data_IF_518737882187
#
_entry.id   IF_518737882187
#
_cell.length_a   1.000
_cell.length_b   1.000
_cell.length_c   1.000
_cell.angle_alpha   90.00
_cell.angle_beta   90.00
_cell.angle_gamma   90.00
#
_symmetry.space_group_name_H-M   'P 1'
#
loop_
_entity.id
_entity.type
_entity.pdbx_description
1 polymer ?
#
# COMPACT_ATOMS: atom_id res chain seq x y z
N UNK A 1 13.61 -41.01 -7.08
CA UNK A 1 14.02 -40.27 -5.45
C UNK A 1 14.61 -38.93 -5.39
N UNK A 2 15.02 -38.25 -6.44
CA UNK A 2 15.47 -36.78 -6.33
C UNK A 2 14.33 -35.87 -6.09
N UNK A 3 12.89 -35.98 -6.39
CA UNK A 3 11.36 -35.30 -6.18
C UNK A 3 11.31 -35.70 -4.38
N UNK A 4 11.33 -36.80 -4.31
CA UNK A 4 10.74 -37.02 -3.11
C UNK A 4 11.73 -36.61 -1.99
N UNK A 5 13.30 -36.85 -2.13
CA UNK A 5 13.86 -35.63 -1.33
C UNK A 5 13.86 -34.42 -0.83
N UNK A 6 13.63 -33.77 -2.37
CA UNK A 6 13.44 -32.26 -2.83
C UNK A 6 12.17 -31.80 -1.79
N UNK A 7 11.32 -32.53 -1.76
CA UNK A 7 10.02 -32.21 -0.83
C UNK A 7 9.88 -32.62 0.42
N UNK A 8 10.65 -33.47 0.62
CA UNK A 8 11.38 -33.65 1.98
C UNK A 8 12.11 -32.72 2.58
N UNK A 9 12.87 -32.24 2.45
CA UNK A 9 13.89 -31.03 2.19
C UNK A 9 12.87 -29.41 2.66
N UNK A 10 11.28 -29.37 1.33
CA UNK A 10 10.94 -27.98 1.51
C UNK A 10 9.99 -28.16 2.71
N UNK A 11 9.50 -29.48 3.28
CA UNK A 11 8.90 -30.26 4.50
C UNK A 11 9.80 -29.00 5.78
N UNK A 12 10.48 -29.71 5.77
CA UNK A 12 11.54 -29.53 7.15
C UNK A 12 11.89 -27.83 7.28
N UNK A 13 12.02 -26.90 5.83
CA UNK A 13 12.66 -25.63 5.90
C UNK A 13 10.84 -24.99 6.29
N UNK A 14 9.88 -25.65 5.86
CA UNK A 14 8.50 -25.06 6.53
C UNK A 14 8.33 -24.73 7.54
N UNK A 15 8.80 -26.05 8.36
CA UNK A 15 8.29 -26.37 9.88
C UNK A 15 8.61 -24.80 11.07
N UNK A 16 9.49 -23.97 10.42
CA UNK A 16 9.55 -23.14 11.62
C UNK A 16 8.49 -22.14 11.00
N UNK A 17 8.58 -21.28 9.80
CA UNK A 17 7.09 -20.69 9.13
C UNK A 17 5.83 -21.03 9.72
N UNK A 18 5.66 -22.98 9.55
CA UNK A 18 4.27 -22.73 10.13
C UNK A 18 3.94 -23.31 11.66
N UNK A 19 4.92 -22.96 12.02
CA UNK A 19 5.16 -22.99 13.64
C UNK A 19 4.59 -21.07 13.96
N UNK A 20 5.49 -20.58 13.56
CA UNK A 20 5.54 -18.99 13.56
C UNK A 20 3.78 -18.84 13.23
N UNK A 21 3.48 -19.27 12.25
CA UNK A 21 2.14 -18.97 11.39
C UNK A 21 0.82 -19.44 12.48
N UNK A 22 1.07 -20.76 13.62
CA UNK A 22 0.45 -21.20 13.96
C UNK A 22 0.35 -19.93 15.39
N UNK A 23 1.68 -19.79 15.86
CA UNK A 23 1.21 -19.01 17.13
C UNK A 23 0.69 -17.61 16.61
N UNK A 24 1.18 -16.94 15.49
CA UNK A 24 0.11 -15.74 14.88
C UNK A 24 -1.40 -16.40 15.07
N UNK A 25 -1.96 -17.60 14.50
CA UNK A 25 -3.67 -18.02 14.94
C UNK A 25 -3.93 -17.91 16.36
N UNK A 26 -2.95 -18.25 17.00
CA UNK A 26 -3.47 -18.32 18.21
C UNK A 26 -3.41 -16.94 19.28
N UNK A 27 -2.83 -16.09 18.87
CA UNK A 27 -3.01 -14.71 18.96
C UNK A 27 -3.50 -13.90 18.44
N UNK A 28 -4.38 -14.18 17.36
CA UNK A 28 -5.72 -13.39 16.98
C UNK A 28 -5.79 -12.55 17.79
N UNK A 29 -6.30 -11.43 18.09
CA UNK A 29 -7.06 -10.64 18.56
C UNK A 29 -7.67 -10.10 17.26
N UNK A 30 -9.35 -9.79 18.01
CA UNK A 30 -10.20 -9.18 17.31
C UNK A 30 -9.49 -7.90 17.00
N UNK A 31 -8.99 -7.10 16.07
CA UNK A 31 -9.24 -6.18 15.97
C UNK A 31 -10.75 -5.01 15.28
N UNK A 32 -10.56 -3.66 15.52
CA UNK A 32 -11.74 -3.29 15.15
C UNK A 32 -11.59 -2.94 13.94
N UNK A 33 -12.83 -2.95 13.22
CA UNK A 33 -13.27 -3.16 11.89
C UNK A 33 -12.19 -1.53 11.15
N UNK A 34 -11.86 -1.37 10.05
CA UNK A 34 -10.96 -0.39 9.75
C UNK A 34 -11.62 -0.71 8.08
N UNK A 35 -10.61 0.40 7.62
CA UNK A 35 -11.10 1.08 6.36
C UNK A 35 -10.67 -0.51 5.13
N UNK A 36 -9.56 -1.20 5.55
CA UNK A 36 -8.94 -1.99 4.22
C UNK A 36 -10.31 -3.07 3.44
N UNK A 37 -11.86 -3.24 4.21
CA UNK A 37 -12.43 -3.86 3.45
C UNK A 37 -13.01 -3.15 2.34
N UNK A 38 -12.98 -1.61 2.75
CA UNK A 38 -13.42 -0.80 1.42
C UNK A 38 -12.38 -0.63 0.13
N UNK A 39 -11.18 -0.30 0.59
CA UNK A 39 -9.70 0.05 -0.29
C UNK A 39 -9.60 -1.48 -1.18
N UNK A 40 -9.78 -2.65 -0.25
CA UNK A 40 -9.05 -3.36 -0.72
C UNK A 40 -10.37 -3.94 -1.88
N UNK A 41 -11.32 -3.66 -1.75
CA UNK A 41 -12.98 -4.07 -2.63
C UNK A 41 -13.05 -2.81 -3.60
N UNK A 42 -12.17 -2.09 -3.44
CA UNK A 42 -12.07 -0.69 -4.94
C UNK A 42 -10.83 -1.33 -5.54
N UNK A 43 -9.82 -1.75 -4.90
CA UNK A 43 -8.67 -2.52 -5.62
C UNK A 43 -9.19 -3.64 -6.43
N UNK A 44 -10.12 -4.41 -5.71
CA UNK A 44 -10.47 -5.91 -6.23
C UNK A 44 -11.40 -5.35 -7.50
N UNK A 45 -12.19 -4.53 -7.26
CA UNK A 45 -12.96 -4.12 -8.69
C UNK A 45 -12.17 -3.71 -9.76
N UNK A 46 -11.15 -2.84 -9.70
CA UNK A 46 -10.73 -2.29 -10.73
C UNK A 46 -9.75 -3.14 -11.30
N UNK A 47 -8.84 -4.55 -10.38
CA UNK A 47 -8.27 -5.60 -10.84
C UNK A 47 -9.09 -6.21 -12.30
N UNK A 48 -9.99 -6.68 -11.72
CA UNK A 48 -10.98 -7.58 -12.52
C UNK A 48 -11.81 -6.76 -13.94
N UNK A 49 -11.39 -5.26 -13.56
CA UNK A 49 -12.20 -4.53 -14.88
C UNK A 49 -10.54 -4.07 -15.70
N UNK A 50 -9.29 -3.88 -15.28
CA UNK A 50 -8.27 -3.82 -15.65
C UNK A 50 -7.54 -5.06 -16.62
N UNK A 51 -7.75 -6.20 -15.82
CA UNK A 51 -6.95 -7.02 -16.47
C UNK A 51 -5.16 -6.79 -16.27
N UNK A 52 -4.22 -6.63 -15.46
CA UNK A 52 -3.14 -6.13 -15.58
C UNK A 52 -2.37 -7.62 -15.54
N UNK A 53 -1.41 -7.15 -16.04
CA UNK A 53 -0.08 -8.18 -16.12
C UNK A 53 0.93 -7.87 -14.74
N UNK A 54 1.79 -6.69 -15.22
CA UNK A 54 2.31 -6.40 -14.22
C UNK A 54 1.89 -5.64 -13.14
N UNK A 55 2.08 -5.68 -11.85
CA UNK A 55 1.90 -4.69 -10.88
C UNK A 55 2.47 -4.58 -9.96
N UNK A 56 2.84 -2.81 -9.40
CA UNK A 56 3.73 -2.89 -8.68
C UNK A 56 2.36 -2.24 -7.31
N UNK A 57 3.15 -2.49 -6.02
CA UNK A 57 2.44 -2.24 -5.01
C UNK A 57 3.48 -1.35 -4.06
N UNK A 58 3.24 -0.19 -3.78
CA UNK A 58 3.65 0.95 -3.30
C UNK A 58 3.57 1.08 -2.09
N UNK A 59 4.49 1.06 -0.82
CA UNK A 59 4.42 1.44 0.52
C UNK A 59 3.32 -0.14 1.03
N UNK A 60 3.85 -1.66 0.73
CA UNK A 60 2.82 -2.68 1.12
C UNK A 60 3.03 -2.89 2.43
N UNK A 61 3.93 -2.50 3.24
CA UNK A 61 3.76 -2.68 4.52
C UNK A 61 4.12 -3.91 4.72
N UNK A 62 3.48 -5.08 5.94
CA UNK A 62 3.04 -5.89 6.18
C UNK A 62 1.61 -7.22 5.95
N UNK A 63 1.39 -5.98 5.03
CA UNK A 63 0.02 -6.26 4.11
C UNK A 63 -0.22 -7.47 3.36
N UNK A 64 -1.41 -8.00 3.02
CA UNK A 64 -1.60 -8.99 2.51
C UNK A 64 -1.70 -8.71 1.25
N UNK A 65 -2.00 -7.28 0.86
CA UNK A 65 -2.11 -7.04 -0.35
C UNK A 65 -1.28 -7.33 -1.97
N UNK A 66 -0.12 -7.29 -1.89
CA UNK A 66 0.28 -7.99 -3.26
C UNK A 66 0.13 -10.00 -3.26
N UNK A 67 0.17 -10.46 -2.11
CA UNK A 67 0.17 -11.83 -1.96
C UNK A 67 -1.41 -11.72 -2.68
N UNK A 68 -2.27 -11.11 -2.73
CA UNK A 68 -3.69 -11.39 -2.67
C UNK A 68 -3.89 -11.07 -4.56
N UNK A 69 -3.08 -9.82 -4.82
CA UNK A 69 -3.03 -9.65 -6.21
C UNK A 69 -2.52 -10.46 -7.04
N UNK A 70 -1.22 -11.23 -6.61
CA UNK A 70 -0.59 -12.12 -7.04
C UNK A 70 -1.57 -13.36 -7.25
N UNK A 71 -2.37 -14.04 -6.47
CA UNK A 71 -2.99 -14.93 -6.00
C UNK A 71 -4.09 -14.99 -7.42
N UNK A 72 -4.55 -13.73 -8.03
CA UNK A 72 -5.32 -13.35 -9.08
C UNK A 72 -5.00 -13.57 -10.36
N UNK A 73 -3.51 -13.70 -10.38
CA UNK A 73 -2.76 -14.17 -11.95
C UNK A 73 -1.70 -13.21 -12.33
N UNK A 74 -1.57 -12.30 -11.31
CA UNK A 74 -0.80 -11.13 -11.45
C UNK A 74 0.96 -11.29 -11.56
N UNK A 75 1.82 -10.60 -12.26
CA UNK A 75 3.22 -10.57 -11.81
C UNK A 75 3.17 -9.08 -10.51
N UNK A 76 3.28 -8.98 -9.05
CA UNK A 76 3.23 -8.34 -8.35
C UNK A 76 4.94 -7.62 -7.97
N UNK A 77 5.28 -6.64 -8.18
CA UNK A 77 6.73 -6.05 -7.42
C UNK A 77 6.28 -5.16 -6.37
N UNK A 78 6.53 -5.54 -5.02
CA UNK A 78 6.36 -5.27 -3.61
C UNK A 78 7.60 -4.39 -3.04
N UNK A 79 7.50 -2.70 -3.11
CA UNK A 79 8.49 -1.99 -3.10
C UNK A 79 7.66 -1.38 -1.24
N UNK A 80 8.89 -1.24 -0.22
CA UNK A 80 8.55 -0.03 0.89
C UNK A 80 9.78 -0.02 1.09
N UNK A 81 9.88 1.61 2.04
CA UNK A 81 11.04 1.87 2.62
C UNK A 81 11.27 1.58 3.99
N UNK A 82 11.95 0.63 4.00
CA UNK A 82 11.92 -0.48 5.19
C UNK A 82 13.09 -0.07 6.19
N UNK A 83 13.98 1.06 5.91
CA UNK A 83 14.77 1.84 6.73
C UNK A 83 13.75 2.11 8.01
N UNK A 84 12.30 3.32 7.48
CA UNK A 84 11.85 4.28 8.40
C UNK A 84 11.19 3.52 8.95
N UNK A 85 10.28 2.93 8.86
CA UNK A 85 8.64 2.12 9.13
C UNK A 85 8.77 0.78 9.96
N UNK A 86 10.24 -0.11 9.64
CA UNK A 86 10.31 -1.14 9.66
C UNK A 86 11.26 -1.71 11.60
N UNK A 87 10.67 -1.09 12.56
CA UNK A 87 12.27 -1.02 13.87
C UNK A 87 12.62 -2.49 13.91
N UNK A 88 11.49 -3.22 13.99
CA UNK A 88 11.86 -4.48 14.22
C UNK A 88 12.16 -5.44 12.83
N UNK A 89 12.70 -4.80 11.62
CA UNK A 89 13.11 -5.35 10.32
C UNK A 89 11.56 -6.37 9.76
N UNK A 90 11.74 -6.56 8.91
CA UNK A 90 10.57 -6.98 7.98
C UNK A 90 10.04 -8.17 7.66
N UNK A 91 9.20 -8.64 8.76
CA UNK A 91 8.38 -10.11 8.44
C UNK A 91 7.36 -10.60 8.07
N UNK A 92 7.66 -10.41 6.48
CA UNK A 92 6.83 -10.93 5.63
C UNK A 92 7.15 -11.74 5.21
N UNK A 93 6.51 -13.40 5.57
CA UNK A 93 6.78 -14.44 4.96
C UNK A 93 6.40 -15.01 3.62
N UNK A 94 5.36 -13.98 3.01
CA UNK A 94 4.67 -14.83 1.69
C UNK A 94 5.50 -13.94 0.38
N UNK A 95 6.10 -12.81 0.54
CA UNK A 95 6.30 -12.56 -0.94
C UNK A 95 7.83 -11.37 -0.51
N UNK A 96 8.86 -11.32 -1.39
CA UNK A 96 9.40 -10.51 -1.12
C UNK A 96 9.60 -8.88 -1.35
N UNK A 97 9.95 -8.06 -0.52
CA UNK A 97 9.58 -6.75 -0.77
C UNK A 97 10.87 -6.18 -0.76
N UNK A 98 11.02 -5.01 -1.44
CA UNK A 98 12.17 -4.53 -2.16
C UNK A 98 12.15 -3.48 -1.68
N UNK A 99 13.52 -2.89 -0.57
CA UNK A 99 13.79 -1.43 -0.19
C UNK A 99 13.79 -0.59 -1.19
N UNK A 100 12.71 0.17 -1.57
CA UNK A 100 12.96 1.74 -2.73
C UNK A 100 12.24 2.28 -1.94
N UNK A 101 12.56 3.61 -2.27
CA UNK A 101 11.99 4.53 -2.15
C UNK A 101 11.35 5.33 -3.49
N UNK A 102 9.93 5.46 -3.12
CA UNK A 102 9.13 5.72 -4.41
C UNK A 102 9.18 7.74 -5.07
N UNK A 103 10.15 7.98 -4.39
CA UNK A 103 10.01 9.30 -4.54
C UNK A 103 11.46 9.52 -5.41
N UNK A 104 12.20 8.49 -5.14
CA UNK A 104 13.66 8.56 -6.02
C UNK A 104 13.50 6.98 -6.41
N UNK A 105 13.28 6.51 -6.89
CA UNK A 105 12.59 4.85 -7.38
C UNK A 105 13.98 4.71 -8.31
N UNK A 106 14.57 2.83 -7.54
CA UNK A 106 15.50 2.48 -8.80
C UNK A 106 14.96 1.31 -9.75
N UNK A 107 13.48 1.47 -9.68
CA UNK A 107 12.81 0.34 -11.12
C UNK A 107 12.83 1.19 -11.73
N UNK A 108 13.55 0.63 -13.20
CA UNK A 108 13.01 0.76 -14.51
C UNK A 108 12.41 -0.21 -14.94
N UNK A 109 11.55 -0.85 -14.50
CA UNK A 109 10.52 -1.51 -15.17
C UNK A 109 8.67 -0.63 -15.02
N UNK A 110 8.12 -0.93 -16.16
CA UNK A 110 6.82 -0.02 -16.14
C UNK A 110 5.91 -1.20 -15.92
N UNK A 111 4.72 -0.43 -14.90
CA UNK A 111 3.49 -1.22 -15.09
C UNK A 111 2.34 -0.74 -15.47
N UNK A 112 1.45 -2.31 -15.66
CA UNK A 112 0.09 -1.93 -16.20
C UNK A 112 -0.93 -1.47 -15.50
N UNK A 113 -0.39 -1.56 -13.91
CA UNK A 113 -1.38 -1.40 -12.59
C UNK A 113 0.06 -0.58 -11.65
N UNK A 114 -0.34 0.57 -10.39
CA UNK A 114 0.34 0.71 -9.65
C UNK A 114 -0.60 0.69 -8.39
N UNK A 115 -0.57 0.19 -7.30
CA UNK A 115 -1.66 0.18 -6.07
C UNK A 115 -0.54 1.50 -4.92
N UNK A 116 -1.29 2.20 -4.46
CA UNK A 116 -0.46 3.00 -3.41
C UNK A 116 -2.08 3.03 -2.56
N UNK A 117 -1.90 1.89 -1.08
CA UNK A 117 -3.40 1.91 -0.63
C UNK A 117 -2.75 2.35 0.75
N UNK A 118 -3.74 3.49 0.91
CA UNK A 118 -3.07 4.42 2.72
C UNK A 118 -1.69 3.79 3.27
N UNK A 119 -0.79 4.89 2.02
CA UNK A 119 -0.12 5.03 2.37
C UNK A 119 0.81 6.05 2.13
N UNK A 120 0.61 7.42 0.90
CA UNK A 120 0.40 8.48 0.64
C UNK A 120 1.00 9.50 1.66
N UNK A 121 -0.50 9.01 2.51
CA UNK A 121 -0.25 10.34 3.66
C UNK A 121 0.53 10.49 4.89
N UNK A 122 1.87 8.88 4.91
CA UNK A 122 2.62 9.37 5.45
C UNK A 122 4.17 9.81 4.28
N UNK A 123 3.99 9.75 3.01
CA UNK A 123 4.92 10.53 2.77
C UNK A 123 5.48 11.93 2.37
N UNK A 124 5.93 12.71 3.12
CA UNK A 124 5.68 14.41 3.18
C UNK A 124 6.19 14.59 2.04
N UNK A 125 6.86 13.98 0.79
CA UNK A 125 7.06 14.31 -0.72
C UNK A 125 6.10 13.44 -1.32
N UNK A 126 4.57 13.87 -1.11
CA UNK A 126 3.59 13.12 -2.09
C UNK A 126 3.71 13.56 -3.75
N UNK A 127 3.79 14.81 -3.65
CA UNK A 127 4.17 15.37 -4.81
C UNK A 127 5.23 14.23 -5.94
N UNK A 128 6.33 14.28 -4.89
CA UNK A 128 7.16 13.21 -6.17
C UNK A 128 7.08 11.93 -5.98
N UNK A 129 6.40 11.66 -5.06
CA UNK A 129 5.75 10.06 -4.70
C UNK A 129 5.03 9.61 -6.03
N UNK A 130 4.08 10.83 -5.77
CA UNK A 130 2.57 10.44 -7.89
C UNK A 130 3.48 10.95 -8.71
N UNK A 131 4.86 11.65 -9.01
CA UNK A 131 5.72 11.56 -10.37
C UNK A 131 6.07 10.52 -9.83
N UNK A 132 6.62 10.00 -9.21
CA UNK A 132 7.26 8.62 -9.05
C UNK A 132 6.47 7.50 -9.96
N UNK A 133 5.56 7.50 -9.08
CA UNK A 133 4.37 6.25 -9.53
C UNK A 133 4.10 6.53 -10.99
N UNK A 134 3.55 7.81 -11.85
CA UNK A 134 3.05 8.07 -12.95
C UNK A 134 4.24 7.72 -13.97
N UNK A 135 5.56 8.06 -13.49
CA UNK A 135 6.34 7.59 -14.41
C UNK A 135 6.88 6.16 -14.20
N UNK A 136 6.24 5.47 -13.47
CA UNK A 136 6.83 3.74 -13.46
C UNK A 136 5.24 3.42 -14.25
N UNK A 137 4.08 3.91 -14.66
CA UNK A 137 2.84 3.48 -15.69
C UNK A 137 3.70 3.05 -16.95
N UNK A 138 3.00 2.37 -17.50
CA UNK A 138 3.28 2.19 -19.28
C UNK A 138 2.15 3.05 -19.65
N UNK A 139 2.50 3.11 -20.93
CA UNK A 139 0.87 4.20 -21.30
C UNK A 139 -0.20 3.46 -21.72
N UNK A 140 -1.19 4.14 -20.97
CA UNK A 140 -2.47 3.61 -20.48
C UNK A 140 -2.77 2.79 -19.43
N UNK A 141 -1.55 2.78 -18.51
CA UNK A 141 -1.60 2.13 -17.10
C UNK A 141 -2.30 2.84 -16.00
N UNK A 142 -2.62 2.30 -14.72
CA UNK A 142 -3.67 2.77 -14.14
C UNK A 142 -2.87 2.83 -12.75
N UNK A 143 -2.79 3.71 -11.91
CA UNK A 143 -2.72 4.27 -10.58
C UNK A 143 -3.80 4.19 -9.50
N UNK A 144 -3.95 3.18 -8.77
CA UNK A 144 -4.97 3.05 -7.71
C UNK A 144 -4.45 3.80 -6.67
N UNK A 145 -5.35 4.89 -5.48
CA UNK A 145 -4.41 5.29 -5.02
C UNK A 145 -5.74 5.55 -3.64
N UNK A 146 -5.35 5.14 -2.09
CA UNK A 146 -6.50 5.70 -1.47
C UNK A 146 -5.62 6.30 0.03
N UNK A 147 -6.33 7.44 -0.08
CA UNK A 147 -6.05 8.55 1.66
C UNK A 147 -6.84 8.86 2.27
N UNK A 148 -6.54 9.71 2.90
CA UNK A 148 -7.59 10.64 3.85
C UNK A 148 -7.64 11.58 2.82
N UNK A 149 -8.67 11.92 2.72
CA UNK A 149 -9.67 13.02 2.04
C UNK A 149 -10.49 13.94 2.72
N UNK A 150 -10.34 15.36 2.58
CA UNK A 150 -11.48 16.18 2.92
C UNK A 150 -11.96 17.52 2.35
N UNK A 151 -13.14 17.79 2.32
CA UNK A 151 -13.48 18.99 1.14
C UNK A 151 -13.04 20.26 2.09
N UNK A 152 -12.29 20.60 3.35
CA UNK A 152 -12.23 21.85 3.31
C UNK A 152 -10.55 22.21 2.70
N UNK A 153 -9.72 21.94 3.59
CA UNK A 153 -8.25 22.22 3.15
C UNK A 153 -7.22 21.37 3.51
N UNK A 154 -5.88 21.34 2.89
CA UNK A 154 -5.13 20.60 2.96
C UNK A 154 -4.65 20.60 4.59
N UNK A 155 -4.59 19.10 5.45
CA UNK A 155 -3.93 19.02 6.21
C UNK A 155 -2.35 18.54 6.17
N UNK A 156 -1.58 18.86 6.71
CA UNK A 156 -0.05 18.33 6.70
C UNK A 156 -0.03 17.42 7.94
N UNK A 157 -0.45 17.39 9.05
CA UNK A 157 -0.33 15.96 9.79
C UNK A 157 -1.63 16.26 10.53
N UNK A 158 -2.56 15.25 10.89
CA UNK A 158 -3.78 15.41 11.11
C UNK A 158 -3.74 15.11 12.71
N UNK A 159 -2.02 14.69 12.94
CA UNK A 159 -2.03 14.30 14.79
C UNK A 159 -1.77 15.42 15.24
N UNK A 160 -1.36 16.53 14.39
CA UNK A 160 -0.78 18.10 15.31
C UNK A 160 -2.54 18.76 15.46
N UNK A 161 -3.66 18.35 15.34
CA UNK A 161 -4.49 19.02 15.53
C UNK A 161 -4.91 19.09 16.70
N UNK A 162 -5.51 20.05 17.38
CA UNK A 162 -6.51 20.16 18.81
C UNK A 162 -7.66 18.90 18.82
N UNK A 163 -7.17 18.23 19.98
CA UNK A 163 -7.97 16.94 19.71
C UNK A 163 -7.63 15.93 19.83
N UNK A 164 -6.44 15.67 18.73
CA UNK A 164 -6.31 14.34 18.09
C UNK A 164 -5.77 13.78 19.60
N UNK A 165 -6.56 12.36 19.55
CA UNK A 165 -5.78 11.35 20.51
C UNK A 165 -5.12 10.10 20.11
N UNK A 166 -4.88 10.48 18.43
CA UNK A 166 -3.45 9.27 18.05
C UNK A 166 -2.75 10.09 17.74
N UNK A 167 -1.95 9.49 17.38
CA UNK A 167 -0.24 9.27 16.64
C UNK A 167 0.57 10.29 17.70
N UNK A 168 0.75 10.44 18.87
CA UNK A 168 1.78 11.61 19.99
C UNK A 168 2.93 9.62 20.06
N UNK A 169 3.76 9.78 19.29
CA UNK A 169 5.35 9.20 19.02
C UNK A 169 5.22 8.33 17.99
N UNK A 170 3.96 8.75 17.15
CA UNK A 170 4.49 8.18 15.58
C UNK A 170 5.63 8.64 15.07
N UNK A 171 6.58 8.37 14.14
CA UNK A 171 7.26 8.63 13.47
C UNK A 171 7.02 9.20 11.93
N UNK A 172 6.06 9.13 11.85
CA UNK A 172 5.59 9.70 10.56
C UNK A 172 4.33 10.59 10.83
N UNK A 173 3.97 11.43 10.12
CA UNK A 173 3.00 12.10 9.17
C UNK A 173 1.98 11.75 9.26
N UNK A 174 0.80 12.15 9.03
CA UNK A 174 -0.25 11.79 8.20
C UNK A 174 -1.35 12.70 7.48
N UNK A 175 -1.62 12.94 6.46
CA UNK A 175 -1.50 14.41 5.70
C UNK A 175 -3.10 13.77 5.20
N UNK A 176 -3.86 14.76 5.44
CA UNK A 176 -5.47 14.76 5.16
C UNK A 176 -5.27 15.61 3.62
N UNK A 177 -5.66 15.31 2.32
CA UNK A 177 -6.22 16.30 1.01
C UNK A 177 -7.07 16.59 0.61
N UNK A 178 -7.08 17.51 0.36
CA UNK A 178 -8.02 18.13 -0.44
C UNK A 178 -8.04 17.76 -2.33
N UNK A 179 -9.32 18.47 -2.75
CA UNK A 179 -9.61 18.19 -4.37
C UNK A 179 -8.10 19.19 -4.99
N UNK A 180 -7.86 20.59 -4.19
CA UNK A 180 -6.35 21.06 -4.54
C UNK A 180 -5.60 20.03 -5.17
N UNK A 181 -4.97 19.54 -3.90
CA UNK A 181 -3.79 18.39 -4.14
C UNK A 181 -4.00 17.47 -5.13
N UNK A 182 -5.37 16.66 -4.86
CA UNK A 182 -5.47 16.15 -5.93
C UNK A 182 -5.21 16.28 -7.56
N UNK A 183 -5.47 17.71 -8.21
CA UNK A 183 -5.36 18.30 -8.63
C UNK A 183 -4.09 18.78 -9.01
N UNK A 184 -3.39 18.98 -8.44
CA UNK A 184 -2.29 19.36 -8.57
C UNK A 184 -1.44 18.17 -8.98
N UNK A 185 -1.32 17.01 -8.37
CA UNK A 185 -1.02 15.77 -8.30
C UNK A 185 -0.63 15.48 -10.30
N UNK A 186 -2.20 16.20 -10.93
CA UNK A 186 -1.75 15.61 -12.27
C UNK A 186 -1.55 17.18 -13.14
N UNK A 187 -1.10 18.12 -12.65
CA UNK A 187 -0.19 18.89 -13.29
C UNK A 187 0.55 18.93 -14.23
N UNK A 188 0.64 18.71 -15.26
CA UNK A 188 2.22 18.58 -16.51
C UNK A 188 1.94 17.23 -16.77
N UNK A 189 1.08 16.65 -15.97
CA UNK A 189 1.48 15.31 -16.83
C UNK A 189 0.08 14.85 -17.47
N UNK A 190 0.09 13.64 -18.39
CA UNK A 190 -0.73 12.70 -19.19
C UNK A 190 -2.15 12.09 -18.80
N UNK A 191 -2.21 12.68 -17.12
CA UNK A 191 -2.90 11.44 -16.63
C UNK A 191 -4.67 11.80 -16.62
N UNK A 192 -5.08 11.27 -16.29
CA UNK A 192 -6.43 12.02 -15.57
C UNK A 192 -7.26 11.36 -14.69
N UNK A 193 -8.24 11.65 -13.83
CA UNK A 193 -8.96 11.02 -12.92
C UNK A 193 -10.00 10.27 -13.46
N UNK A 194 -9.88 8.98 -13.66
CA UNK A 194 -11.26 8.01 -14.07
C UNK A 194 -12.19 7.71 -13.28
N UNK A 195 -12.08 7.56 -11.71
CA UNK A 195 -13.37 6.91 -11.06
C UNK A 195 -12.41 7.42 -9.50
N UNK A 196 -13.68 7.85 -8.93
CA UNK A 196 -13.21 8.18 -7.77
C UNK A 196 -14.63 7.92 -6.70
N UNK A 197 -14.24 7.80 -5.20
CA UNK A 197 -15.39 6.81 -3.81
C UNK A 197 -14.68 7.73 -3.04
N UNK A 198 -16.22 8.10 -2.19
CA UNK A 198 -15.94 8.59 -0.74
C UNK A 198 -16.25 7.64 -0.04
N UNK A 199 -15.61 7.76 1.28
CA UNK A 199 -16.11 6.85 2.44
C UNK A 199 -16.24 7.44 3.60
N UNK A 200 -16.79 7.45 4.29
CA UNK A 200 -16.77 8.15 5.69
C UNK A 200 -16.99 6.79 6.52
N UNK A 201 -15.73 6.75 7.10
CA UNK A 201 -15.76 5.39 8.12
C UNK A 201 -15.85 5.60 9.76
N UNK A 202 -15.35 6.81 9.52
CA UNK A 202 -15.32 7.15 11.27
C UNK A 202 -16.08 8.81 11.39
N UNK A 203 -16.92 9.14 12.55
CA UNK A 203 -17.73 9.98 12.70
C UNK A 203 -16.69 11.17 13.48
N UNK A 204 -16.59 12.68 13.24
CA UNK A 204 -15.61 13.85 12.93
C UNK A 204 -15.58 14.03 12.15
N UNK A 205 -14.24 15.49 12.21
CA UNK A 205 -13.72 15.97 11.11
C UNK A 205 -12.77 15.45 10.39
N UNK A 206 -11.74 14.80 11.20
CA UNK A 206 -10.36 13.84 10.78
C UNK A 206 -10.62 12.75 11.50
N UNK A 207 -10.03 11.72 10.70
CA UNK A 207 -9.42 10.26 11.29
C UNK A 207 -8.07 10.95 11.99
N UNK A 208 -8.57 10.79 13.92
CA UNK A 208 -7.62 10.87 14.83
C UNK A 208 -7.61 10.20 15.94
#
# INVERSE_FOLDING_TARGET
MVSTLKNYLLKLLHIGPLWVCKLEFKLQKFTRFNERPIEYGFVFRKLAQIYPCKVLDVGTGTTALPRLIRNCGCHVTAIDNIKDYWPSGMFNRFYYVMNDDITNSKIVDKFDLITCVSVIEHIEQHYAAVRGMINLLKPGGYLILTCPYTEQKYVRNVYDLPGSNSGKNIPFICQSYSRIELNKWLEGTNCKIVEQEYWQLWDGDYWT
#
